data_IF_838080157597
#
_entry.id   IF_838080157597
#
_cell.length_a   1.000
_cell.length_b   1.000
_cell.length_c   1.000
_cell.angle_alpha   90.00
_cell.angle_beta   90.00
_cell.angle_gamma   90.00
#
_symmetry.space_group_name_H-M   'P 1'
#
loop_
_entity.id
_entity.type
_entity.pdbx_description
1 polymer ?
#
# COMPACT_ATOMS: atom_id res chain seq x y z
N UNK A 1 20.89 10.61 -29.54
CA UNK A 1 19.49 10.50 -29.70
C UNK A 1 19.19 9.58 -29.46
N UNK A 2 19.95 7.92 -30.11
CA UNK A 2 19.24 6.84 -29.10
C UNK A 2 19.45 6.29 -28.23
N UNK A 3 20.56 6.79 -27.09
CA UNK A 3 20.37 6.88 -25.72
C UNK A 3 19.18 7.68 -25.60
N UNK A 4 18.73 8.60 -25.90
CA UNK A 4 17.48 9.16 -24.99
C UNK A 4 16.32 8.27 -25.34
N UNK A 5 16.04 7.96 -26.35
CA UNK A 5 14.96 6.94 -26.50
C UNK A 5 14.74 6.08 -25.55
N UNK A 6 15.93 5.02 -26.05
CA UNK A 6 16.43 3.94 -25.15
C UNK A 6 15.89 3.87 -23.77
N UNK A 7 16.84 5.11 -22.52
CA UNK A 7 16.40 5.62 -21.61
C UNK A 7 14.51 5.65 -21.06
N UNK A 8 13.99 6.50 -22.34
CA UNK A 8 12.43 6.96 -21.99
C UNK A 8 11.68 5.58 -22.06
N UNK A 9 11.96 4.70 -23.26
CA UNK A 9 11.28 3.52 -23.28
C UNK A 9 12.00 2.48 -21.98
N UNK A 10 12.74 2.48 -21.28
CA UNK A 10 13.39 1.87 -19.79
C UNK A 10 12.52 2.33 -18.74
N UNK A 11 12.07 3.58 -18.73
CA UNK A 11 11.32 4.63 -17.70
C UNK A 11 10.08 3.87 -17.79
N UNK A 12 9.58 3.77 -18.94
CA UNK A 12 7.98 3.71 -18.91
C UNK A 12 8.09 2.29 -18.79
N UNK A 13 8.97 1.31 -19.44
CA UNK A 13 8.52 -0.41 -19.26
C UNK A 13 8.72 -0.31 -17.14
N UNK A 14 9.93 0.45 -16.68
CA UNK A 14 9.91 0.50 -14.79
C UNK A 14 8.41 1.12 -14.48
N UNK A 15 7.80 1.89 -15.04
CA UNK A 15 6.36 2.48 -14.51
C UNK A 15 5.22 1.21 -14.82
N UNK A 16 5.48 0.62 -15.75
CA UNK A 16 4.17 -0.04 -16.39
C UNK A 16 4.50 -1.40 -15.07
N UNK A 17 5.88 -1.83 -15.12
CA UNK A 17 5.59 -3.24 -13.80
C UNK A 17 5.36 -2.46 -12.39
N UNK A 18 5.60 -1.36 -12.05
CA UNK A 18 5.12 -0.97 -10.87
C UNK A 18 3.86 -0.78 -10.48
N UNK A 19 3.33 -0.18 -12.02
CA UNK A 19 1.56 -0.12 -11.61
C UNK A 19 1.07 -1.73 -11.89
N UNK A 20 1.96 -2.30 -12.85
CA UNK A 20 0.92 -3.61 -12.83
C UNK A 20 1.75 -4.83 -11.67
N UNK A 21 2.08 -4.50 -10.95
CA UNK A 21 2.43 -5.11 -9.60
C UNK A 21 1.02 -4.97 -8.70
N UNK A 22 0.71 -6.16 -7.85
CA UNK A 22 -0.56 -5.84 -7.24
C UNK A 22 0.10 -5.09 -5.94
N UNK A 23 -0.84 -4.37 -5.35
CA UNK A 23 -0.52 -3.95 -4.35
C UNK A 23 -0.16 -4.87 -3.22
N UNK A 24 0.17 -4.69 -2.41
CA UNK A 24 0.35 -5.64 -1.21
C UNK A 24 -0.32 -5.74 -0.47
N UNK A 25 -1.16 -6.73 0.19
CA UNK A 25 -2.02 -6.43 1.68
C UNK A 25 -1.65 -7.26 2.81
N UNK A 26 -1.41 -6.38 3.57
CA UNK A 26 -1.24 -6.79 4.92
C UNK A 26 -2.42 -7.03 5.98
N UNK A 27 -1.97 -8.10 6.52
CA UNK A 27 -2.79 -8.55 8.07
C UNK A 27 -2.67 -7.33 9.24
N UNK A 28 -3.73 -7.09 9.74
CA UNK A 28 -3.51 -6.44 10.58
C UNK A 28 -2.24 -6.16 11.56
N UNK A 29 -1.37 -7.75 12.14
CA UNK A 29 -0.34 -7.16 12.81
C UNK A 29 0.59 -6.64 11.83
N UNK A 30 0.45 -6.84 10.29
CA UNK A 30 1.84 -6.79 10.13
C UNK A 30 1.37 -5.20 9.81
N UNK A 31 0.48 -4.66 9.28
CA UNK A 31 0.20 -3.46 9.50
C UNK A 31 0.61 -2.53 10.16
N UNK A 32 0.14 -3.17 11.56
CA UNK A 32 0.78 -2.81 12.66
C UNK A 32 2.10 -2.49 13.19
N UNK A 33 2.98 -3.40 12.48
CA UNK A 33 4.30 -3.56 12.39
C UNK A 33 4.45 -2.41 11.66
N UNK A 34 4.20 -2.02 10.13
CA UNK A 34 4.72 -1.46 9.14
C UNK A 34 4.50 0.14 9.64
N UNK A 35 2.94 0.43 10.21
CA UNK A 35 2.85 1.72 10.78
C UNK A 35 4.13 2.16 12.13
N UNK A 36 4.27 1.46 12.71
CA UNK A 36 4.95 1.16 14.34
C UNK A 36 3.42 1.27 15.17
N UNK A 37 2.78 0.86 15.68
CA UNK A 37 1.36 0.95 15.93
C UNK A 37 1.31 -0.31 16.51
N UNK A 38 0.33 -0.06 17.21
CA UNK A 38 -0.42 -1.03 18.33
C UNK A 38 -1.16 -2.07 17.03
N UNK A 39 -1.70 -3.03 17.12
CA UNK A 39 -2.95 -3.67 16.45
C UNK A 39 -4.43 -2.81 16.76
N UNK A 40 -4.52 -2.71 18.41
CA UNK A 40 -5.59 -2.16 18.69
C UNK A 40 -5.34 -0.57 18.42
N UNK A 41 -4.77 0.35 18.05
CA UNK A 41 -4.81 1.17 17.68
C UNK A 41 -5.12 1.29 15.92
N UNK A 42 -4.38 0.45 15.60
CA UNK A 42 -4.86 0.36 14.08
C UNK A 42 -6.83 0.01 14.12
N UNK A 43 -7.27 -0.68 14.62
CA UNK A 43 -8.71 -1.18 14.95
C UNK A 43 -9.31 0.02 14.79
N UNK A 44 -8.90 1.08 16.11
CA UNK A 44 -9.78 2.77 16.48
C UNK A 44 -9.74 3.06 14.95
N UNK A 45 -8.35 3.35 14.23
CA UNK A 45 -8.60 4.19 12.96
C UNK A 45 -9.66 3.73 12.28
N UNK A 46 -9.78 2.26 12.02
CA UNK A 46 -10.67 1.40 11.21
C UNK A 46 -11.57 1.65 11.80
N UNK A 47 -12.00 1.45 12.68
CA UNK A 47 -13.26 1.63 13.23
C UNK A 47 -14.51 3.15 13.30
N UNK A 48 -13.18 4.39 13.32
CA UNK A 48 -13.46 5.62 13.01
C UNK A 48 -13.73 6.16 11.87
N UNK A 49 -13.38 5.44 10.58
CA UNK A 49 -13.26 5.58 9.60
C UNK A 49 -12.48 6.28 8.68
N UNK A 50 -11.29 6.12 9.91
CA UNK A 50 -10.02 6.96 9.43
C UNK A 50 -9.03 6.41 8.43
N UNK A 51 -9.05 4.76 8.70
CA UNK A 51 -8.21 4.18 7.98
C UNK A 51 -9.22 3.00 7.46
N UNK A 52 -8.99 2.87 6.09
CA UNK A 52 -9.78 1.88 5.19
C UNK A 52 -9.34 0.66 5.32
N UNK A 53 -9.96 -0.79 5.37
CA UNK A 53 -9.83 -2.05 5.39
C UNK A 53 -10.60 -2.51 4.72
N UNK A 54 -10.12 -3.88 4.04
CA UNK A 54 -10.88 -4.61 3.24
C UNK A 54 -11.61 -5.92 4.51
N UNK A 55 -12.68 -6.20 4.41
CA UNK A 55 -13.10 -7.06 5.19
C UNK A 55 -13.89 -8.43 4.54
N UNK A 56 -13.33 -8.35 3.43
CA UNK A 56 -14.18 -9.26 2.14
C UNK A 56 -13.49 -11.25 3.02
N UNK A 57 -12.36 -11.04 3.03
CA UNK A 57 -12.17 -12.44 3.75
C UNK A 57 -12.19 -12.68 5.13
N UNK A 58 -13.34 -12.40 6.17
CA UNK A 58 -13.79 -12.26 7.32
C UNK A 58 -12.14 -11.46 8.52
N UNK A 59 -11.02 -11.40 7.99
CA UNK A 59 -10.34 -11.29 8.40
C UNK A 59 -9.70 -9.13 7.92
N UNK A 60 -9.47 -8.33 8.76
CA UNK A 60 -9.27 -7.36 7.95
C UNK A 60 -7.49 -7.24 7.19
N UNK A 61 -7.78 -6.67 5.93
CA UNK A 61 -6.58 -6.85 5.33
C UNK A 61 -6.54 -5.17 4.85
N UNK A 62 -5.43 -4.58 4.85
CA UNK A 62 -5.07 -3.15 4.69
C UNK A 62 -3.91 -3.34 3.15
N UNK A 63 -4.16 -2.50 2.22
CA UNK A 63 -3.55 -2.44 1.11
C UNK A 63 -2.35 -1.53 1.95
N UNK A 64 -1.08 -1.93 1.35
CA UNK A 64 0.06 -1.27 2.01
C UNK A 64 0.39 0.26 1.62
N UNK A 65 -0.22 0.85 -0.24
CA UNK A 65 -0.11 1.79 -0.58
C UNK A 65 -1.12 3.12 0.20
N UNK A 66 -2.08 2.03 0.72
CA UNK A 66 -3.10 3.03 1.11
C UNK A 66 -2.90 3.54 2.51
N UNK A 67 -2.22 1.87 3.17
CA UNK A 67 -1.63 2.51 4.75
C UNK A 67 -0.64 3.77 4.63
N UNK A 68 0.83 3.22 3.73
CA UNK A 68 1.52 4.65 3.57
C UNK A 68 0.96 5.80 3.04
N UNK A 69 -0.06 5.73 2.66
CA UNK A 69 -0.51 7.04 1.80
C UNK A 69 -1.24 8.09 3.28
N UNK A 70 -1.96 7.48 3.97
CA UNK A 70 -2.53 7.30 5.74
C UNK A 70 -1.47 7.98 6.26
N UNK A 71 -0.53 7.16 6.46
CA UNK A 71 0.94 7.91 7.76
C UNK A 71 1.70 8.70 6.92
N UNK A 72 1.51 8.99 5.68
CA UNK A 72 2.11 10.11 5.30
C UNK A 72 1.53 11.77 5.56
N UNK A 73 0.07 11.25 5.12
CA UNK A 73 -0.57 12.90 5.50
C UNK A 73 -1.67 13.14 4.46
#
# INVERSE_FOLDING_TARGET
MNKMIIQDMFKEILKAIKRDRPDEWLNISQAAQHAKLSEQTIRRYVRMGELKASKRTGRLLFQKSKLDHWLNG
#
